data_IF_869725715309
#
_entry.id   IF_869725715309
#
_cell.length_a   1.000
_cell.length_b   1.000
_cell.length_c   1.000
_cell.angle_alpha   90.00
_cell.angle_beta   90.00
_cell.angle_gamma   90.00
#
_symmetry.space_group_name_H-M   'P 1'
#
loop_
_entity.id
_entity.type
_entity.pdbx_description
1 polymer ?
#
# COMPACT_ATOMS: atom_id res chain seq x y z
N UNK A 1 21.16 -12.18 -63.76
CA UNK A 1 21.96 -12.76 -62.35
C UNK A 1 22.63 -11.89 -61.49
N UNK A 2 22.82 -10.41 -62.29
CA UNK A 2 23.27 -9.28 -60.83
C UNK A 2 22.40 -8.43 -60.31
N UNK A 3 20.65 -8.45 -60.90
CA UNK A 3 19.67 -8.15 -60.35
C UNK A 3 19.38 -9.24 -59.19
N UNK A 4 19.30 -10.68 -59.95
CA UNK A 4 18.94 -11.28 -58.14
C UNK A 4 19.71 -11.77 -57.17
N UNK A 5 20.93 -11.50 -57.50
CA UNK A 5 22.13 -11.13 -56.39
C UNK A 5 21.68 -10.06 -55.43
N UNK A 6 21.65 -8.92 -55.98
CA UNK A 6 21.00 -7.71 -55.57
C UNK A 6 19.88 -8.18 -54.51
N UNK A 7 18.74 -8.72 -54.95
CA UNK A 7 17.66 -8.69 -54.10
C UNK A 7 17.71 -10.06 -53.30
N UNK A 8 18.68 -10.52 -53.34
CA UNK A 8 19.02 -11.94 -52.34
C UNK A 8 19.92 -11.19 -51.06
N UNK A 9 20.96 -10.25 -51.20
CA UNK A 9 21.49 -9.12 -50.52
C UNK A 9 20.68 -8.77 -49.61
N UNK A 10 19.61 -7.72 -50.35
CA UNK A 10 18.56 -6.90 -49.45
C UNK A 10 17.51 -8.14 -48.53
N UNK A 11 17.17 -8.61 -49.08
CA UNK A 11 16.48 -10.09 -48.40
C UNK A 11 17.46 -10.53 -46.68
N UNK A 12 18.83 -10.60 -46.73
CA UNK A 12 19.66 -10.83 -46.26
C UNK A 12 20.07 -9.32 -44.71
N UNK A 13 19.54 -8.79 -45.19
CA UNK A 13 19.69 -7.50 -43.96
C UNK A 13 19.04 -7.28 -43.61
N UNK A 14 17.20 -7.78 -43.92
CA UNK A 14 16.19 -8.11 -43.25
C UNK A 14 16.06 -8.45 -42.02
N UNK A 15 16.75 -9.96 -42.09
CA UNK A 15 16.97 -11.00 -41.06
C UNK A 15 17.89 -10.59 -39.62
N UNK A 16 18.44 -9.90 -39.81
CA UNK A 16 19.56 -9.27 -38.70
C UNK A 16 19.39 -8.36 -37.68
N UNK A 17 18.01 -8.11 -38.04
CA UNK A 17 17.51 -6.99 -37.13
C UNK A 17 16.83 -7.81 -35.80
N UNK A 18 16.86 -9.16 -35.79
CA UNK A 18 16.13 -9.61 -34.09
C UNK A 18 16.82 -10.12 -33.07
N UNK A 19 17.75 -8.96 -32.71
CA UNK A 19 18.52 -9.17 -31.31
C UNK A 19 16.66 -9.38 -30.29
N UNK A 20 16.74 -10.20 -29.56
CA UNK A 20 16.33 -10.13 -28.62
C UNK A 20 16.54 -8.98 -27.87
N UNK A 21 16.18 -7.69 -28.00
CA UNK A 21 15.84 -7.30 -26.28
C UNK A 21 15.18 -7.84 -25.31
N UNK A 22 16.53 -8.21 -24.46
CA UNK A 22 15.76 -8.29 -23.10
C UNK A 22 15.61 -7.39 -22.35
N UNK A 23 14.26 -7.09 -22.34
CA UNK A 23 13.37 -5.69 -21.61
C UNK A 23 13.81 -6.59 -20.08
N UNK A 24 14.99 -5.96 -19.58
CA UNK A 24 15.80 -6.04 -18.41
C UNK A 24 14.52 -5.09 -17.61
N UNK A 25 12.89 -5.29 -17.51
CA UNK A 25 12.23 -4.75 -16.55
C UNK A 25 10.71 -5.60 -16.55
N UNK A 26 10.74 -6.80 -16.11
CA UNK A 26 9.59 -7.33 -15.32
C UNK A 26 9.41 -6.78 -13.92
N UNK A 27 9.10 -5.43 -14.29
CA UNK A 27 8.74 -4.25 -13.01
C UNK A 27 7.23 -4.70 -12.62
N UNK A 28 7.50 -4.85 -11.15
CA UNK A 28 6.21 -5.54 -10.83
C UNK A 28 5.03 -4.53 -11.25
N UNK A 29 4.17 -4.61 -12.04
CA UNK A 29 2.86 -3.34 -12.45
C UNK A 29 2.17 -3.73 -11.18
N UNK A 30 2.03 -2.88 -10.37
CA UNK A 30 1.42 -2.74 -9.14
C UNK A 30 -0.07 -2.49 -9.67
N UNK A 31 -1.05 -3.26 -9.95
CA UNK A 31 -1.98 -3.21 -10.37
C UNK A 31 -3.22 -3.10 -9.01
N UNK A 32 -3.29 -1.75 -9.61
CA UNK A 32 -4.62 -0.82 -8.06
C UNK A 32 -5.48 -1.16 -8.88
N UNK A 33 -5.95 -0.60 -9.97
CA UNK A 33 -7.02 -0.70 -10.20
C UNK A 33 -7.99 -1.81 -10.32
N UNK A 34 -9.59 -1.05 -9.40
CA UNK A 34 -10.66 -2.11 -9.29
C UNK A 34 -9.97 -2.58 -7.91
N UNK A 35 -9.22 -2.34 -7.03
CA UNK A 35 -8.94 -2.39 -5.71
C UNK A 35 -9.86 -1.25 -5.03
N UNK A 36 -10.37 -2.04 -3.89
CA UNK A 36 -11.25 -1.11 -2.61
C UNK A 36 -10.47 -0.44 -2.04
N UNK A 37 -10.50 1.03 -0.85
CA UNK A 37 -10.35 1.63 -0.15
C UNK A 37 -10.86 2.37 0.55
N UNK A 38 -10.37 1.45 1.66
CA UNK A 38 -11.61 1.96 3.30
C UNK A 38 -10.87 3.47 3.73
N UNK A 39 -11.48 4.67 4.02
CA UNK A 39 -11.31 5.86 4.44
C UNK A 39 -11.33 5.93 5.81
N UNK A 40 -10.80 6.16 6.54
CA UNK A 40 -10.55 6.03 8.48
C UNK A 40 -10.48 7.90 8.52
N UNK A 41 -11.54 8.43 8.88
CA UNK A 41 -10.88 10.21 9.62
C UNK A 41 -11.06 9.96 11.22
N UNK A 42 -10.11 11.00 11.65
CA UNK A 42 -10.17 11.50 13.11
C UNK A 42 -10.49 13.02 12.66
N UNK A 43 -11.12 13.79 13.33
CA UNK A 43 -10.85 15.21 13.01
C UNK A 43 -11.65 15.99 14.35
N UNK A 44 -10.96 17.28 14.64
CA UNK A 44 -10.46 17.93 15.99
C UNK A 44 -11.93 18.51 15.95
N UNK A 45 -12.85 18.80 16.79
CA UNK A 45 -14.05 19.61 17.13
C UNK A 45 -15.28 18.97 16.12
N UNK A 46 -15.34 17.58 15.71
CA UNK A 46 -16.02 16.79 14.99
C UNK A 46 -16.63 15.31 15.84
N UNK A 47 -17.76 14.16 15.81
CA UNK A 47 -18.09 13.71 16.57
C UNK A 47 -17.21 12.05 15.53
N UNK A 48 -15.98 12.16 14.42
CA UNK A 48 -15.66 11.87 13.71
C UNK A 48 -14.06 10.97 14.89
N UNK A 49 -14.13 9.89 15.33
CA UNK A 49 -13.17 9.77 15.67
C UNK A 49 -13.15 7.76 15.51
N UNK A 50 -11.62 7.78 14.38
CA UNK A 50 -11.34 6.34 13.43
C UNK A 50 -12.93 6.13 12.98
N UNK A 51 -13.40 7.26 12.36
CA UNK A 51 -14.61 6.73 12.11
C UNK A 51 -14.65 6.05 10.64
N UNK A 52 -14.99 4.94 10.06
CA UNK A 52 -14.72 4.84 9.04
C UNK A 52 -15.67 5.82 7.85
N UNK A 53 -15.47 6.48 6.80
CA UNK A 53 -15.91 7.54 6.31
C UNK A 53 -16.61 7.22 5.02
N UNK A 54 -15.68 6.06 3.98
CA UNK A 54 -16.28 6.16 3.14
C UNK A 54 -15.33 4.83 2.60
N UNK A 55 -15.82 4.20 1.64
CA UNK A 55 -14.94 3.61 0.35
C UNK A 55 -15.42 3.60 -0.90
N UNK A 56 -13.53 3.67 -1.31
CA UNK A 56 -13.67 4.34 -2.73
C UNK A 56 -12.96 2.99 -3.64
N UNK A 57 -12.79 3.11 -4.99
CA UNK A 57 -12.05 2.50 -6.14
C UNK A 57 -11.09 3.09 -6.56
N UNK A 58 -9.87 2.39 -6.58
CA UNK A 58 -8.77 3.12 -7.56
C UNK A 58 -9.42 3.03 -9.22
N UNK A 59 -8.70 4.15 -9.60
CA UNK A 59 -9.32 4.34 -11.05
C UNK A 59 -8.27 5.08 -11.58
N UNK A 60 -8.29 5.06 -13.24
CA UNK A 60 -7.19 5.67 -14.30
C UNK A 60 -6.71 7.35 -13.80
N UNK A 61 -6.15 7.91 -12.91
CA UNK A 61 -5.77 9.12 -13.12
C UNK A 61 -5.66 9.48 -14.20
N UNK A 62 -5.54 10.40 -14.54
CA UNK A 62 -4.94 11.58 -16.28
C UNK A 62 -3.97 12.71 -15.12
N UNK A 63 -2.84 12.69 -15.87
CA UNK A 63 -1.28 13.64 -14.91
C UNK A 63 -2.72 15.02 -14.35
N UNK A 64 -2.18 14.72 -12.83
CA UNK A 64 -2.55 16.27 -12.52
C UNK A 64 -1.88 17.36 -12.86
N UNK A 65 -2.55 18.69 -12.98
CA UNK A 65 -2.43 20.08 -13.50
C UNK A 65 -1.80 20.36 -12.36
N UNK A 66 -0.26 21.22 -12.24
CA UNK A 66 0.75 22.26 -11.24
C UNK A 66 -0.64 22.92 -10.35
N UNK A 67 -1.61 23.20 -10.66
CA UNK A 67 -3.02 23.93 -9.76
C UNK A 67 -3.01 22.72 -8.60
N UNK A 68 -2.77 21.32 -8.92
CA UNK A 68 -3.72 20.40 -8.13
C UNK A 68 -2.92 20.16 -6.87
N UNK A 69 -3.08 19.33 -5.69
CA UNK A 69 -2.28 18.41 -4.62
C UNK A 69 -2.42 17.14 -5.31
N UNK A 70 -1.28 16.63 -5.78
CA UNK A 70 -1.37 15.11 -5.76
C UNK A 70 0.06 14.72 -4.68
N UNK A 71 -0.26 13.37 -4.71
CA UNK A 71 0.99 12.87 -3.81
C UNK A 71 0.76 11.02 -4.21
N UNK A 72 2.70 11.26 -5.12
CA UNK A 72 2.78 9.95 -5.67
C UNK A 72 3.53 9.07 -4.79
N UNK A 73 3.31 7.79 -4.76
CA UNK A 73 3.91 6.65 -4.33
C UNK A 73 4.44 5.70 -5.23
N UNK A 74 6.05 5.47 -4.94
CA UNK A 74 6.68 4.48 -5.38
C UNK A 74 7.23 3.32 -4.85
N UNK A 75 6.70 2.33 -5.15
CA UNK A 75 6.75 1.21 -4.04
C UNK A 75 8.47 0.61 -4.44
N UNK A 76 9.16 0.66 -5.39
CA UNK A 76 10.55 0.71 -5.93
C UNK A 76 11.74 1.31 -4.65
N UNK A 77 11.11 2.20 -3.93
CA UNK A 77 11.67 2.92 -3.36
C UNK A 77 11.50 2.47 -1.53
N UNK A 78 12.00 1.65 -1.24
CA UNK A 78 11.86 1.10 -0.22
C UNK A 78 13.21 1.90 1.15
N UNK A 79 12.24 1.48 2.28
CA UNK A 79 12.75 1.90 3.11
C UNK A 79 13.03 1.32 4.22
N UNK A 80 12.81 1.62 5.90
CA UNK A 80 12.93 0.21 7.17
C UNK A 80 11.96 -0.45 6.84
N UNK A 81 11.80 -1.65 7.76
CA UNK A 81 10.52 -2.35 8.59
C UNK A 81 9.93 -1.93 9.29
N UNK A 82 8.50 -2.07 9.38
CA UNK A 82 7.75 -1.33 10.30
C UNK A 82 7.66 -2.51 11.48
N UNK A 83 8.21 -2.79 12.76
CA UNK A 83 8.05 -3.87 13.48
C UNK A 83 6.39 -3.84 14.39
N UNK A 84 5.79 -2.67 14.56
CA UNK A 84 4.56 -2.55 14.80
C UNK A 84 4.11 -1.19 16.04
N UNK A 85 3.24 -1.06 16.43
CA UNK A 85 2.61 0.06 17.24
C UNK A 85 2.12 -0.53 18.69
N UNK A 86 2.30 0.29 19.65
CA UNK A 86 1.83 -0.64 21.04
C UNK A 86 1.67 0.80 21.93
N UNK A 87 1.87 -0.06 23.53
CA UNK A 87 1.44 0.93 24.67
C UNK A 87 2.83 0.27 25.55
N UNK A 88 2.54 1.29 26.82
CA UNK A 88 3.38 0.51 27.87
C UNK A 88 2.31 0.39 29.06
N UNK A 89 3.02 -0.93 29.44
CA UNK A 89 2.16 -1.58 30.62
C UNK A 89 3.28 -1.49 31.71
N UNK A 90 2.70 -0.48 32.21
CA UNK A 90 3.58 0.23 33.40
C UNK A 90 2.68 -0.20 34.80
N UNK A 91 2.95 -0.74 35.78
CA UNK A 91 2.46 -0.68 37.20
C UNK A 91 1.22 -0.38 37.86
N UNK A 92 1.07 0.88 37.28
CA UNK A 92 0.11 2.11 37.49
C UNK A 92 -0.78 1.50 36.47
N UNK A 93 -0.65 1.28 34.90
CA UNK A 93 -1.52 0.62 33.86
C UNK A 93 -1.97 -0.20 34.18
N UNK A 94 -1.39 -1.34 35.07
CA UNK A 94 -1.88 -2.77 35.76
C UNK A 94 -3.00 -2.72 36.69
N UNK A 95 -2.13 -1.80 38.12
CA UNK A 95 -3.22 -1.28 38.98
C UNK A 95 -4.38 -0.82 38.87
N UNK A 96 -4.43 0.02 37.69
CA UNK A 96 -5.86 0.93 37.12
C UNK A 96 -6.91 -0.53 36.19
N UNK A 97 -5.96 -1.52 35.35
CA UNK A 97 -6.49 -2.51 34.66
C UNK A 97 -7.26 -3.39 35.57
N UNK A 98 -6.59 -3.61 36.74
CA UNK A 98 -6.93 -4.52 37.41
C UNK A 98 -8.14 -4.45 38.49
N UNK A 99 -8.10 -3.20 38.89
CA UNK A 99 -9.89 -2.88 39.37
C UNK A 99 -11.32 -2.81 38.18
N UNK A 100 -10.51 -2.79 37.02
CA UNK A 100 -12.06 -2.92 36.34
C UNK A 100 -12.56 -4.14 36.12
N UNK A 101 -13.79 -4.25 36.31
CA UNK A 101 -14.55 -5.91 36.52
C UNK A 101 -14.05 -6.36 34.92
N UNK A 102 -14.47 -7.93 35.28
CA UNK A 102 -13.95 -8.80 34.07
C UNK A 102 -14.32 -8.52 32.70
N UNK A 103 -15.45 -7.67 32.73
CA UNK A 103 -15.82 -7.82 31.58
C UNK A 103 -15.52 -6.58 30.99
N UNK A 104 -14.97 -5.33 31.53
CA UNK A 104 -14.43 -4.30 30.86
C UNK A 104 -12.76 -4.61 30.36
N UNK A 105 -12.24 -5.35 31.49
CA UNK A 105 -11.03 -5.84 31.07
C UNK A 105 -10.59 -6.42 29.51
N UNK A 106 -12.02 -7.29 29.24
CA UNK A 106 -11.83 -7.90 28.35
C UNK A 106 -12.28 -6.99 26.92
N UNK A 107 -12.99 -6.52 27.08
CA UNK A 107 -13.25 -4.99 25.95
C UNK A 107 -11.67 -4.61 26.28
N UNK A 108 -11.39 -3.83 26.82
CA UNK A 108 -10.13 -3.34 26.49
C UNK A 108 -9.07 -3.55 26.09
N UNK A 109 -8.58 -4.99 26.16
CA UNK A 109 -8.01 -6.07 25.66
C UNK A 109 -8.16 -6.17 23.83
N UNK A 110 -9.37 -6.13 24.21
CA UNK A 110 -9.89 -6.45 22.31
C UNK A 110 -9.85 -5.05 21.74
N UNK A 111 -10.13 -3.74 22.50
CA UNK A 111 -10.16 -2.88 21.83
C UNK A 111 -8.73 -2.04 21.18
N UNK A 112 -7.51 -2.87 22.17
CA UNK A 112 -6.45 -2.65 22.34
C UNK A 112 -5.52 -3.65 21.08
N UNK A 113 -5.87 -4.98 21.13
CA UNK A 113 -4.82 -5.83 20.53
C UNK A 113 -5.64 -6.94 19.72
N UNK A 114 -6.96 -6.44 19.69
CA UNK A 114 -7.50 -7.06 18.18
C UNK A 114 -7.75 -6.99 16.75
N UNK A 115 -7.33 -7.63 15.78
CA UNK A 115 -6.91 -6.94 15.06
C UNK A 115 -8.14 -6.44 13.84
N UNK A 116 -8.97 -7.23 14.09
CA UNK A 116 -10.46 -6.82 13.17
C UNK A 116 -11.55 -6.09 14.41
N UNK A 117 -11.84 -6.33 15.47
CA UNK A 117 -12.66 -5.54 16.11
C UNK A 117 -11.94 -4.76 17.06
N UNK A 118 -10.70 -4.23 16.88
CA UNK A 118 -9.52 -3.37 17.90
C UNK A 118 -8.71 -2.61 17.06
N UNK A 119 -7.83 -1.60 17.50
CA UNK A 119 -6.60 -1.09 16.80
C UNK A 119 -5.40 -1.95 16.04
N UNK A 120 -5.58 -2.94 17.07
CA UNK A 120 -4.44 -3.92 16.50
C UNK A 120 -2.91 -4.00 16.81
N UNK A 121 -2.78 -3.20 18.49
CA UNK A 121 -1.69 -3.33 19.12
C UNK A 121 -0.94 -4.59 18.71
N UNK A 122 0.47 -4.51 18.56
CA UNK A 122 1.32 -5.65 18.10
C UNK A 122 2.76 -5.58 19.00
N UNK A 123 2.94 -4.53 19.55
CA UNK A 123 4.03 -4.28 20.86
C UNK A 123 3.32 -3.68 22.18
N UNK A 124 3.86 -4.50 23.24
CA UNK A 124 3.94 -3.51 24.86
C UNK A 124 4.97 -3.19 25.03
N UNK A 125 5.43 -2.49 25.75
CA UNK A 125 6.67 -1.73 26.48
C UNK A 125 6.40 -2.14 28.29
#
# INVERSE_FOLDING_TARGET
MKKAILYLMMALTAIACSGKRSTISDKLEYASAGNSIDVYTTASGTDMRLSHSTTLTFEAAAQPLESEVAVFVNPERQFQSFLGIGGAITDASAEVFAKLPETKQQELLEAYYNRENGIGYTLAR
#
